data_IF_466107265754
#
_entry.id   IF_466107265754
#
_cell.length_a   1.000
_cell.length_b   1.000
_cell.length_c   1.000
_cell.angle_alpha   90.00
_cell.angle_beta   90.00
_cell.angle_gamma   90.00
#
_symmetry.space_group_name_H-M   'P 1'
#
loop_
_entity.id
_entity.type
_entity.pdbx_description
1 polymer ?
#
# COMPACT_ATOMS: atom_id res chain seq x y z
N UNK A 1 -18.47 -10.93 25.92
CA UNK A 1 -19.15 -9.33 24.81
C UNK A 1 -18.02 -8.70 24.45
N UNK A 2 -16.94 -9.04 24.21
CA UNK A 2 -15.84 -7.77 23.49
C UNK A 2 -15.59 -8.20 22.21
N UNK A 3 -15.69 -9.64 21.82
CA UNK A 3 -14.90 -9.80 20.59
C UNK A 3 -15.40 -9.08 19.10
N UNK A 4 -16.24 -9.25 19.00
CA UNK A 4 -17.45 -8.48 18.09
C UNK A 4 -16.87 -7.04 17.85
N UNK A 5 -16.20 -6.22 19.13
CA UNK A 5 -16.44 -4.94 18.82
C UNK A 5 -14.97 -4.65 18.32
N UNK A 6 -14.12 -5.57 18.87
CA UNK A 6 -13.03 -5.30 18.47
C UNK A 6 -12.86 -5.42 16.96
N UNK A 7 -13.39 -6.40 16.11
CA UNK A 7 -13.25 -6.68 15.00
C UNK A 7 -14.12 -5.45 14.31
N UNK A 8 -15.20 -4.72 14.39
CA UNK A 8 -15.71 -3.58 13.89
C UNK A 8 -14.96 -2.73 13.69
N UNK A 9 -13.71 -2.40 14.89
CA UNK A 9 -12.80 -1.59 14.62
C UNK A 9 -11.85 -1.62 13.91
N UNK A 10 -11.31 -2.69 13.97
CA UNK A 10 -10.35 -3.14 12.71
C UNK A 10 -10.75 -3.14 11.53
N UNK A 11 -12.28 -3.43 11.16
CA UNK A 11 -12.58 -3.03 10.04
C UNK A 11 -12.83 -2.00 9.19
N UNK A 12 -13.17 -1.08 9.97
CA UNK A 12 -13.00 0.35 10.42
C UNK A 12 -11.94 1.03 9.64
N UNK A 13 -10.81 0.79 10.52
CA UNK A 13 -9.82 1.17 10.25
C UNK A 13 -9.20 0.35 8.93
N UNK A 14 -9.47 -0.44 8.62
CA UNK A 14 -9.04 -1.10 7.06
C UNK A 14 -9.62 -0.10 6.24
N UNK A 15 -10.92 -0.22 6.11
CA UNK A 15 -11.75 0.59 5.07
C UNK A 15 -11.03 1.95 4.76
N UNK A 16 -10.53 2.79 5.84
CA UNK A 16 -9.83 4.03 6.06
C UNK A 16 -8.70 3.83 5.13
N UNK A 17 -7.94 3.18 5.72
CA UNK A 17 -6.92 2.81 4.57
C UNK A 17 -6.48 2.36 3.64
N UNK A 18 -7.75 1.92 3.18
CA UNK A 18 -8.11 1.23 1.27
C UNK A 18 -8.24 2.77 0.85
N UNK A 19 -8.67 3.43 1.43
CA UNK A 19 -9.86 4.78 0.72
C UNK A 19 -8.52 5.46 0.66
N UNK A 20 -8.01 5.69 1.28
CA UNK A 20 -6.48 6.41 1.74
C UNK A 20 -5.33 5.95 0.27
N UNK A 21 -5.07 4.80 0.38
CA UNK A 21 -3.99 4.26 -0.66
C UNK A 21 -4.70 3.87 -2.00
N UNK A 22 -6.10 3.89 -2.27
CA UNK A 22 -6.61 3.81 -3.45
C UNK A 22 -6.47 5.18 -3.96
N UNK A 23 -7.16 6.41 -3.21
CA UNK A 23 -6.73 7.88 -3.44
C UNK A 23 -5.35 7.89 -4.19
N UNK A 24 -4.04 7.61 -3.27
CA UNK A 24 -2.41 7.49 -3.55
C UNK A 24 -2.87 7.16 -5.27
N UNK A 25 -2.94 6.30 -4.67
CA UNK A 25 -2.72 5.33 -6.41
C UNK A 25 -3.23 5.77 -7.79
N UNK A 26 -4.78 6.04 -7.31
CA UNK A 26 -4.84 7.13 -8.22
C UNK A 26 -4.62 8.16 -8.60
N UNK A 27 -4.32 9.45 -7.52
CA UNK A 27 -3.36 10.53 -7.63
C UNK A 27 -2.27 10.60 -8.62
N UNK A 28 -1.27 9.41 -8.16
CA UNK A 28 0.17 9.13 -8.79
C UNK A 28 -0.08 8.64 -10.06
N UNK A 29 -1.03 7.77 -9.78
CA UNK A 29 -1.36 7.21 -11.86
C UNK A 29 -1.49 8.46 -12.76
N UNK A 30 -2.33 9.74 -12.16
CA UNK A 30 -3.11 10.76 -13.00
C UNK A 30 -2.17 11.83 -13.12
N UNK A 31 -0.94 11.90 -12.11
CA UNK A 31 0.00 12.59 -12.44
C UNK A 31 1.42 11.96 -13.22
N UNK A 32 1.38 10.70 -13.25
CA UNK A 32 2.35 10.16 -14.20
C UNK A 32 2.02 10.64 -15.81
N UNK A 33 0.29 9.74 -16.00
CA UNK A 33 -0.06 10.06 -17.34
C UNK A 33 -0.21 11.90 -17.83
N UNK A 34 -0.61 12.37 -17.04
CA UNK A 34 -0.34 14.06 -17.02
C UNK A 34 1.08 13.92 -17.53
N UNK A 35 2.14 14.01 -17.64
CA UNK A 35 3.21 14.24 -17.65
C UNK A 35 3.95 13.86 -19.03
N UNK A 36 3.51 12.37 -19.62
CA UNK A 36 3.34 11.72 -20.68
C UNK A 36 2.88 12.23 -21.77
N UNK A 37 1.54 12.98 -21.22
CA UNK A 37 0.55 14.07 -22.36
C UNK A 37 1.27 15.05 -22.67
N UNK A 38 2.14 16.05 -22.19
CA UNK A 38 3.03 17.30 -22.35
C UNK A 38 4.05 16.63 -23.08
N UNK A 39 4.94 15.52 -22.86
CA UNK A 39 5.74 14.99 -23.82
C UNK A 39 5.51 14.71 -24.99
N UNK A 40 4.17 14.06 -24.99
CA UNK A 40 3.52 13.58 -26.26
C UNK A 40 3.17 14.66 -27.35
N UNK A 41 2.56 15.82 -26.71
CA UNK A 41 2.22 16.96 -27.36
C UNK A 41 3.11 17.96 -28.07
N UNK A 42 4.26 17.79 -28.02
CA UNK A 42 4.93 18.10 -29.05
C UNK A 42 5.29 20.08 -28.35
N UNK A 43 4.47 20.20 -27.22
CA UNK A 43 4.77 21.83 -26.23
C UNK A 43 5.98 21.51 -25.71
N UNK A 44 7.32 21.02 -26.36
CA UNK A 44 8.52 21.79 -25.94
C UNK A 44 8.95 23.00 -26.00
N UNK A 45 8.04 24.42 -26.26
CA UNK A 45 8.37 25.30 -26.25
C UNK A 45 8.48 26.09 -24.81
N UNK A 46 8.20 25.48 -23.57
CA UNK A 46 8.05 25.78 -22.06
C UNK A 46 9.12 25.23 -21.63
N UNK A 47 9.80 24.50 -22.05
CA UNK A 47 10.92 23.80 -20.62
C UNK A 47 12.71 23.88 -21.64
N UNK A 48 13.32 24.88 -20.98
CA UNK A 48 14.60 24.72 -21.09
C UNK A 48 15.15 22.99 -20.50
N UNK A 49 15.26 22.21 -21.57
CA UNK A 49 16.03 20.63 -21.21
C UNK A 49 17.15 20.73 -20.85
N UNK A 50 17.46 20.86 -20.00
CA UNK A 50 19.04 21.15 -18.90
C UNK A 50 19.50 19.27 -19.15
N UNK A 51 20.61 18.90 -19.40
CA UNK A 51 20.99 17.91 -18.77
C UNK A 51 21.13 17.16 -17.81
N UNK A 52 20.67 18.09 -16.87
CA UNK A 52 20.85 17.60 -15.32
C UNK A 52 19.26 17.66 -15.05
N UNK A 53 18.18 17.74 -15.99
CA UNK A 53 17.00 17.45 -15.64
C UNK A 53 16.69 16.03 -16.03
N UNK A 54 17.30 15.32 -17.08
CA UNK A 54 16.40 14.46 -17.74
C UNK A 54 16.87 13.47 -16.48
N UNK A 55 18.44 13.39 -15.86
CA UNK A 55 18.68 12.30 -14.77
C UNK A 55 17.42 12.85 -13.86
N UNK A 56 17.21 13.96 -12.58
CA UNK A 56 16.32 14.09 -12.35
C UNK A 56 14.87 13.16 -12.35
N UNK A 57 14.36 13.50 -13.63
CA UNK A 57 12.91 13.08 -14.17
C UNK A 57 13.07 11.71 -14.01
N UNK A 58 14.23 11.23 -14.42
CA UNK A 58 14.31 9.38 -15.04
C UNK A 58 13.85 8.72 -13.02
N UNK A 59 14.68 9.32 -12.37
CA UNK A 59 14.78 8.86 -11.08
C UNK A 59 13.95 9.07 -10.19
N UNK A 60 13.05 10.39 -10.37
CA UNK A 60 11.51 10.85 -9.84
C UNK A 60 10.45 9.56 -10.35
N UNK A 61 10.16 9.39 -12.21
CA UNK A 61 9.63 8.51 -11.87
C UNK A 61 9.87 6.89 -11.49
N UNK A 62 11.02 6.45 -11.69
CA UNK A 62 11.65 4.88 -10.76
C UNK A 62 10.60 5.25 -9.47
N UNK A 63 11.52 6.18 -8.90
CA UNK A 63 10.73 6.31 -7.55
C UNK A 63 9.20 6.83 -7.43
N UNK A 64 8.47 7.48 -7.71
CA UNK A 64 6.95 7.10 -8.31
C UNK A 64 6.36 5.85 -8.92
N UNK A 65 7.07 5.25 -9.51
CA UNK A 65 6.82 3.37 -9.77
C UNK A 65 6.69 2.23 -8.70
N UNK A 66 8.20 2.50 -8.05
CA UNK A 66 7.95 2.18 -6.66
C UNK A 66 6.98 2.24 -6.22
N UNK A 67 7.09 3.59 -5.40
CA UNK A 67 5.66 3.93 -4.58
C UNK A 67 4.67 3.24 -5.00
N UNK A 68 4.45 3.29 -6.22
CA UNK A 68 3.02 3.28 -6.59
C UNK A 68 2.77 1.18 -6.51
N UNK A 69 3.94 0.97 -6.88
CA UNK A 69 3.98 -1.07 -6.60
C UNK A 69 3.89 -0.95 -5.08
N UNK A 70 4.60 -0.62 -4.30
CA UNK A 70 4.28 -0.97 -2.54
C UNK A 70 3.30 0.03 -2.06
N UNK A 71 2.23 0.67 -2.59
CA UNK A 71 0.81 1.29 -1.89
C UNK A 71 -0.16 -0.39 -2.83
N UNK A 72 0.05 -0.33 -4.18
CA UNK A 72 -0.48 -1.51 -4.43
C UNK A 72 -0.57 -2.84 -3.81
N UNK A 73 0.94 -3.75 -3.25
CA UNK A 73 1.30 -4.14 -2.57
C UNK A 73 0.56 -4.60 -0.92
N UNK A 74 0.30 -2.82 -0.36
CA UNK A 74 -0.43 -2.90 1.22
C UNK A 74 -1.71 -2.88 0.60
N UNK A 75 -2.27 -2.80 -0.66
CA UNK A 75 -4.18 -2.37 -0.61
C UNK A 75 -4.11 -3.91 -1.01
N UNK A 76 -3.89 -4.86 -1.70
CA UNK A 76 -4.05 -6.15 -1.31
C UNK A 76 -3.98 -6.92 -0.01
N UNK A 77 -2.71 -6.55 0.53
CA UNK A 77 -3.24 -7.40 2.06
C UNK A 77 -4.10 -6.85 2.76
N UNK A 78 -4.82 -5.33 2.62
CA UNK A 78 -5.59 -4.60 3.08
C UNK A 78 -7.22 -5.40 2.76
N UNK A 79 -6.86 -5.85 1.26
CA UNK A 79 -8.21 -6.76 0.83
C UNK A 79 -8.40 -7.85 1.93
N UNK A 80 -6.91 -8.33 1.93
CA UNK A 80 -6.72 -9.64 2.24
C UNK A 80 -7.43 -9.93 3.88
N UNK A 81 -7.27 -8.96 4.48
CA UNK A 81 -7.23 -8.29 5.50
C UNK A 81 -9.52 -8.25 6.06
N UNK A 82 -9.57 -7.74 4.99
CA UNK A 82 -11.10 -7.20 5.08
C UNK A 82 -11.69 -8.86 4.84
N UNK A 83 -11.42 -9.26 4.17
CA UNK A 83 -11.83 -10.63 3.33
C UNK A 83 -11.37 -11.78 5.06
N UNK A 84 -10.59 -11.98 5.38
CA UNK A 84 -9.75 -12.74 6.97
C UNK A 84 -11.53 -12.19 7.69
N UNK A 85 -11.77 -11.07 8.01
CA UNK A 85 -12.63 -10.25 9.12
C UNK A 85 -13.93 -11.14 8.55
N UNK A 86 -14.79 -11.10 6.87
CA UNK A 86 -15.89 -11.71 6.50
C UNK A 86 -15.57 -12.93 7.01
N UNK A 87 -14.66 -14.19 6.23
CA UNK A 87 -14.63 -15.19 6.75
C UNK A 87 -14.21 -15.79 7.88
N UNK A 88 -14.29 -14.45 9.06
CA UNK A 88 -13.90 -14.72 10.65
C UNK A 88 -12.52 -15.56 11.02
N UNK A 89 -11.67 -15.64 9.90
CA UNK A 89 -10.03 -15.86 10.61
C UNK A 89 -8.96 -14.56 10.55
N UNK A 90 -9.63 -13.46 10.69
CA UNK A 90 -8.61 -12.40 11.01
C UNK A 90 -7.76 -12.95 12.62
N UNK A 91 -6.89 -11.94 12.68
CA UNK A 91 -5.94 -12.65 13.68
C UNK A 91 -5.38 -13.88 14.13
N UNK A 92 -4.97 -14.68 12.70
CA UNK A 92 -4.73 -15.78 12.56
C UNK A 92 -3.44 -15.51 11.87
N UNK A 93 -2.57 -15.82 11.99
CA UNK A 93 -0.88 -16.00 10.83
C UNK A 93 -2.01 -16.91 9.87
N UNK A 94 -1.30 -16.34 8.43
CA UNK A 94 -1.16 -17.26 7.62
C UNK A 94 0.24 -18.20 7.79
N UNK A 95 1.04 -17.93 7.83
CA UNK A 95 2.16 -18.90 7.46
C UNK A 95 2.04 -20.06 8.89
N UNK A 96 1.81 -19.67 10.03
CA UNK A 96 1.82 -20.71 11.20
C UNK A 96 0.54 -20.82 11.86
N UNK A 97 -0.52 -20.53 11.50
CA UNK A 97 -2.03 -20.30 11.84
C UNK A 97 -2.21 -19.72 13.21
N UNK A 98 -1.15 -18.85 13.85
CA UNK A 98 -0.63 -18.48 15.59
C UNK A 98 -1.17 -17.23 15.47
N UNK A 99 -1.90 -16.88 16.76
CA UNK A 99 -2.92 -15.83 17.23
C UNK A 99 -1.61 -14.55 16.85
N UNK A 100 -2.07 -14.02 16.24
CA UNK A 100 -1.71 -12.27 15.91
C UNK A 100 -2.11 -11.49 17.14
N UNK A 101 -0.76 -10.80 17.98
CA UNK A 101 -1.06 -10.16 19.30
C UNK A 101 -1.97 -8.77 18.66
N UNK A 102 -2.73 -8.38 19.98
CA UNK A 102 -3.73 -7.25 19.80
C UNK A 102 -2.69 -6.27 19.17
N UNK A 103 -1.72 -5.65 20.16
CA UNK A 103 -0.91 -5.02 20.29
C UNK A 103 -0.19 -4.59 18.38
N UNK A 104 0.15 -5.81 17.90
CA UNK A 104 0.21 -5.56 16.67
C UNK A 104 -0.71 -5.38 15.58
N UNK A 105 -2.00 -6.05 15.65
CA UNK A 105 -2.81 -5.40 14.82
C UNK A 105 -3.07 -4.00 14.85
N UNK A 106 -3.04 -3.40 16.08
CA UNK A 106 -3.12 -2.40 16.80
C UNK A 106 -2.55 -1.24 15.60
N UNK A 107 -1.16 -1.48 15.81
CA UNK A 107 -0.17 -0.68 14.56
C UNK A 107 -0.06 -0.90 13.26
N UNK A 108 -0.22 -2.59 13.18
CA UNK A 108 -0.75 -2.88 11.62
C UNK A 108 -1.73 -4.06 11.30
N UNK A 109 -2.45 -3.58 11.21
CA UNK A 109 -3.91 -4.10 11.08
C UNK A 109 -4.14 -4.86 10.01
N UNK A 110 -3.36 -5.01 8.79
CA UNK A 110 -3.87 -5.57 7.58
C UNK A 110 -2.28 -6.86 8.16
N UNK A 111 -1.73 -6.90 8.80
CA UNK A 111 -0.43 -7.88 9.01
C UNK A 111 -1.26 -9.30 8.24
N UNK A 112 -0.62 -9.90 7.59
CA UNK A 112 -0.89 -11.29 8.15
C UNK A 112 0.22 -12.10 8.51
N UNK A 113 0.70 -12.14 8.90
CA UNK A 113 1.91 -12.87 9.89
C UNK A 113 1.75 -12.29 11.31
N UNK A 114 2.59 -13.41 12.06
CA UNK A 114 2.67 -12.57 13.03
C UNK A 114 4.07 -12.51 13.55
N UNK A 115 4.58 -11.72 14.62
CA UNK A 115 6.06 -11.18 14.37
C UNK A 115 7.11 -12.34 14.38
N UNK A 116 6.87 -13.79 14.82
CA UNK A 116 8.11 -14.16 14.59
C UNK A 116 8.18 -14.74 12.89
N UNK A 117 6.98 -15.06 12.00
CA UNK A 117 7.28 -15.41 10.84
C UNK A 117 7.31 -14.56 10.14
N UNK A 118 7.28 -12.61 10.90
CA UNK A 118 7.45 -11.66 9.69
C UNK A 118 8.76 -11.59 10.17
N UNK A 119 9.43 -12.07 11.79
CA UNK A 119 10.24 -11.67 11.51
C UNK A 119 11.64 -12.63 10.19
N UNK A 120 10.95 -13.72 10.13
CA UNK A 120 11.92 -15.08 9.98
C UNK A 120 11.68 -14.35 8.16
N UNK A 121 10.84 -13.95 7.55
CA UNK A 121 10.70 -13.20 6.37
C UNK A 121 11.58 -12.25 5.65
N UNK A 122 11.65 -11.92 6.77
CA UNK A 122 12.69 -10.13 6.39
C UNK A 122 13.77 -10.51 6.60
N UNK A 123 14.20 -11.52 7.10
CA UNK A 123 15.64 -12.28 6.97
C UNK A 123 15.89 -13.28 5.80
N UNK A 124 15.31 -13.74 4.66
CA UNK A 124 15.49 -14.16 3.56
C UNK A 124 15.64 -12.88 2.85
#
# INVERSE_FOLDING_TARGET
MSKNSDLRQYKEKLIDLRARLRGDVTGMANAALKRTRTEASGDLSSMPIHMADIGSDNFDREFTLSLMQNNGGTLGQIEDALERIESGTYGACVECGGRIPKTRLNAIPYTPHCIKCASELQQR
#
